data_IF_530354200451
#
_entry.id   IF_530354200451
#
_cell.length_a   1.000
_cell.length_b   1.000
_cell.length_c   1.000
_cell.angle_alpha   90.00
_cell.angle_beta   90.00
_cell.angle_gamma   90.00
#
_symmetry.space_group_name_H-M   'P 1'
#
loop_
_entity.id
_entity.type
_entity.pdbx_description
1 polymer ?
#
# COMPACT_ATOMS: atom_id res chain seq x y z
N UNK A 1 12.84 -28.47 0.99
CA UNK A 1 13.58 -27.77 0.43
C UNK A 1 12.11 -26.69 -0.51
N UNK A 2 12.65 -25.22 -0.18
CA UNK A 2 11.84 -24.85 -0.93
C UNK A 2 12.10 -22.89 -0.49
N UNK A 3 13.36 -22.61 -0.25
CA UNK A 3 13.56 -20.87 0.05
C UNK A 3 13.58 -20.13 -1.06
N UNK A 4 13.76 -20.71 -2.14
CA UNK A 4 13.99 -19.99 -3.46
C UNK A 4 13.00 -19.60 -4.48
N UNK A 5 11.49 -20.60 -4.13
CA UNK A 5 10.23 -19.80 -4.58
C UNK A 5 9.81 -18.71 -3.55
N UNK A 6 9.60 -18.67 -2.36
CA UNK A 6 9.40 -17.65 -1.56
C UNK A 6 9.92 -16.67 -1.88
N UNK A 7 11.20 -16.17 -2.26
CA UNK A 7 11.95 -14.90 -2.28
C UNK A 7 11.54 -14.69 -4.18
N UNK A 8 11.41 -15.58 -4.37
CA UNK A 8 10.99 -15.28 -6.43
C UNK A 8 9.47 -14.52 -6.25
N UNK A 9 8.74 -15.16 -5.50
CA UNK A 9 7.42 -14.70 -5.78
C UNK A 9 7.35 -13.39 -4.66
N UNK A 10 7.83 -13.28 -3.75
CA UNK A 10 7.84 -11.88 -2.62
C UNK A 10 8.33 -11.09 -3.88
N UNK A 11 9.81 -11.02 -4.31
CA UNK A 11 10.08 -10.41 -5.84
C UNK A 11 9.23 -10.28 -6.49
N UNK A 12 8.55 -10.76 -7.22
CA UNK A 12 7.29 -10.69 -8.45
C UNK A 12 6.47 -9.61 -7.52
N UNK A 13 5.77 -10.00 -6.30
CA UNK A 13 4.85 -9.11 -5.78
C UNK A 13 4.97 -7.60 -5.78
N UNK A 14 6.45 -7.79 -5.63
CA UNK A 14 6.87 -6.04 -5.44
C UNK A 14 7.49 -5.66 -6.50
N UNK A 15 7.43 -6.51 -7.93
CA UNK A 15 7.56 -5.93 -9.17
C UNK A 15 5.79 -5.32 -9.73
N UNK A 16 5.50 -6.04 -9.37
CA UNK A 16 3.61 -5.80 -9.50
C UNK A 16 3.63 -4.74 -8.89
N UNK A 17 3.59 -4.56 -7.43
CA UNK A 17 3.13 -3.06 -6.74
C UNK A 17 3.90 -2.20 -7.68
N UNK A 18 5.12 -2.16 -7.82
CA UNK A 18 6.25 -1.37 -8.71
C UNK A 18 5.64 -0.72 -9.56
N UNK A 19 4.76 -1.47 -10.46
CA UNK A 19 3.97 -1.24 -11.63
C UNK A 19 3.10 -0.36 -11.54
N UNK A 20 2.06 -1.11 -10.49
CA UNK A 20 0.68 -0.51 -10.32
C UNK A 20 1.38 0.80 -9.74
N UNK A 21 1.67 1.05 -8.87
CA UNK A 21 1.94 2.59 -8.21
C UNK A 21 2.63 3.45 -8.66
N UNK A 22 3.87 2.89 -9.88
CA UNK A 22 4.05 4.04 -10.93
C UNK A 22 3.11 4.29 -11.77
N UNK A 23 1.83 3.89 -12.38
CA UNK A 23 1.00 4.25 -12.63
C UNK A 23 -0.27 5.09 -11.57
N UNK A 24 -0.65 4.79 -10.74
CA UNK A 24 -1.19 5.27 -10.25
C UNK A 24 -0.50 6.67 -9.98
N UNK A 25 0.72 6.62 -9.41
CA UNK A 25 1.22 8.01 -9.10
C UNK A 25 1.38 9.09 -10.08
N UNK A 26 1.21 8.78 -11.28
CA UNK A 26 1.16 9.94 -12.39
C UNK A 26 -0.85 10.35 -12.45
N UNK A 27 -1.41 9.91 -11.53
CA UNK A 27 -2.81 10.36 -11.49
C UNK A 27 -2.89 11.24 -10.48
N UNK A 28 -4.02 12.13 -10.63
CA UNK A 28 -3.97 13.20 -9.58
C UNK A 28 -4.62 12.79 -8.22
N UNK A 29 -4.73 13.69 -7.35
CA UNK A 29 -4.79 12.94 -5.87
C UNK A 29 -6.16 12.72 -5.81
N UNK A 30 -7.15 13.42 -6.64
CA UNK A 30 -8.68 13.27 -6.25
C UNK A 30 -8.81 11.86 -7.01
N UNK A 31 -8.44 11.33 -7.84
CA UNK A 31 -8.81 10.08 -8.59
C UNK A 31 -7.65 9.19 -7.99
N UNK A 32 -6.66 9.07 -7.29
CA UNK A 32 -6.14 8.52 -6.10
C UNK A 32 -7.01 8.06 -4.86
N UNK A 33 -7.78 9.05 -4.18
CA UNK A 33 -8.52 8.93 -2.91
C UNK A 33 -10.17 8.35 -3.51
N UNK A 34 -10.29 8.80 -4.62
CA UNK A 34 -11.46 7.95 -5.63
C UNK A 34 -11.40 6.23 -5.29
N UNK A 35 -10.11 6.26 -5.70
CA UNK A 35 -9.58 4.52 -5.88
C UNK A 35 -8.99 4.03 -4.32
N UNK A 36 -9.78 4.81 -3.19
CA UNK A 36 -9.13 4.52 -1.98
C UNK A 36 -7.35 4.78 -1.50
N UNK A 37 -6.87 5.40 -2.94
CA UNK A 37 -4.97 5.37 -2.68
C UNK A 37 -4.78 7.08 -1.94
N UNK A 38 -3.90 6.73 -1.10
CA UNK A 38 -3.46 7.92 -0.56
C UNK A 38 -1.69 8.23 -1.36
N UNK A 39 -1.07 9.07 -1.97
CA UNK A 39 -0.11 9.13 -2.73
C UNK A 39 1.43 9.23 -1.70
N UNK A 40 1.14 9.68 -0.18
CA UNK A 40 1.67 9.37 0.62
C UNK A 40 2.48 7.92 0.37
N UNK A 41 0.92 7.45 0.74
CA UNK A 41 1.05 5.99 1.18
C UNK A 41 1.76 5.13 0.26
N UNK A 42 1.74 5.34 -1.24
CA UNK A 42 1.92 4.81 -2.32
C UNK A 42 3.95 5.24 -2.18
N UNK A 43 3.96 6.24 -2.39
CA UNK A 43 5.58 6.75 -2.00
C UNK A 43 5.71 6.16 -1.20
N UNK A 44 5.74 6.24 -0.01
CA UNK A 44 6.06 5.22 1.47
C UNK A 44 6.02 3.78 1.46
N UNK A 45 4.65 3.16 0.40
CA UNK A 45 5.26 1.48 0.29
C UNK A 45 6.37 1.12 -1.08
N UNK A 46 6.57 2.37 -1.97
CA UNK A 46 7.93 2.12 -2.60
C UNK A 46 9.40 2.05 -1.99
N UNK A 47 9.30 2.78 -1.06
CA UNK A 47 10.77 2.77 -0.14
C UNK A 47 11.03 1.73 0.84
N UNK A 48 9.70 0.60 0.58
CA UNK A 48 10.00 -0.55 1.85
C UNK A 48 11.36 -0.92 1.43
N UNK A 49 11.89 -1.73 2.59
CA UNK A 49 12.93 -3.29 1.86
C UNK A 49 12.14 -4.21 1.32
N UNK A 50 12.67 -5.12 0.77
CA UNK A 50 12.14 -6.20 -0.26
C UNK A 50 11.57 -7.24 0.54
N UNK A 51 11.74 -7.58 1.44
CA UNK A 51 11.30 -8.33 2.89
C UNK A 51 9.88 -7.74 3.43
N UNK A 52 9.69 -6.34 2.89
CA UNK A 52 8.11 -5.74 3.52
C UNK A 52 7.32 -6.14 2.14
N UNK A 53 6.10 -6.32 2.49
CA UNK A 53 5.09 -6.75 1.49
C UNK A 53 4.33 -5.24 1.66
N UNK A 54 4.12 -4.38 0.63
CA UNK A 54 3.82 -3.36 0.14
C UNK A 54 2.28 -3.06 0.59
N UNK A 55 1.91 -4.35 -0.43
CA UNK A 55 0.14 -3.88 0.00
C UNK A 55 -0.15 -4.22 1.16
N UNK A 56 0.70 -4.98 2.19
CA UNK A 56 -0.30 -5.18 3.86
C UNK A 56 0.32 -3.53 4.26
N UNK A 57 1.73 -3.13 4.30
CA UNK A 57 1.23 -1.53 4.55
C UNK A 57 0.48 -0.66 4.17
N UNK A 58 -0.04 -0.82 2.98
CA UNK A 58 -1.09 0.57 2.61
C UNK A 58 -2.49 -0.17 2.78
N UNK A 59 -2.60 -1.68 3.65
CA UNK A 59 -3.65 -2.26 4.46
C UNK A 59 -3.76 -1.60 5.84
N UNK A 60 -2.66 -1.90 6.33
CA UNK A 60 -2.43 -1.55 7.57
C UNK A 60 -2.45 -0.08 8.20
N UNK A 61 -2.31 0.70 7.11
CA UNK A 61 -2.78 2.26 6.89
C UNK A 61 -3.88 2.46 6.78
N UNK A 62 -4.52 2.08 5.57
CA UNK A 62 -6.38 2.02 5.26
C UNK A 62 -7.04 1.18 7.04
N UNK A 63 -6.84 0.53 7.06
CA UNK A 63 -7.27 -0.29 8.64
C UNK A 63 -7.18 1.14 9.77
N UNK A 64 -5.58 1.99 10.16
CA UNK A 64 -5.81 2.61 10.82
C UNK A 64 -6.40 3.96 10.99
N UNK A 65 -6.57 4.52 9.39
CA UNK A 65 -7.45 5.44 9.27
C UNK A 65 -8.84 5.20 9.39
N UNK A 66 -9.54 4.24 9.28
CA UNK A 66 -10.69 3.53 9.55
C UNK A 66 -11.13 3.55 10.55
N UNK A 67 -10.19 3.16 11.49
CA UNK A 67 -10.23 3.00 13.34
C UNK A 67 -10.34 4.59 13.68
N UNK A 68 -9.49 5.32 13.30
CA UNK A 68 -9.70 7.12 13.22
C UNK A 68 -10.63 7.80 12.96
N UNK A 69 -11.40 6.91 12.06
CA UNK A 69 -12.54 7.99 11.05
C UNK A 69 -13.77 7.17 13.02
N UNK A 70 -13.97 6.18 13.12
CA UNK A 70 -15.02 5.32 13.49
C UNK A 70 -14.57 6.32 15.02
N UNK A 71 -13.58 6.68 15.48
CA UNK A 71 -13.00 7.34 16.81
C UNK A 71 -14.04 8.62 16.66
N UNK A 72 -13.97 9.39 15.63
CA UNK A 72 -13.86 10.73 15.60
C UNK A 72 -15.40 10.65 15.18
N UNK A 73 -16.40 9.90 14.66
CA UNK A 73 -17.87 9.96 14.85
C UNK A 73 -18.80 9.54 15.82
N UNK A 74 -18.32 8.71 16.93
CA UNK A 74 -18.77 8.65 18.13
C UNK A 74 -18.88 10.23 18.92
N UNK A 75 -19.72 10.82 19.44
CA UNK A 75 -20.01 12.06 19.94
C UNK A 75 -19.45 11.49 21.86
N UNK A 76 -19.04 12.38 22.35
CA UNK A 76 -18.22 12.24 23.87
C UNK A 76 -19.62 11.64 24.83
#
# INVERSE_FOLDING_TARGET
MQPITSWMQSYSRRQQFRRMAQSLLKERDDTLSDLGYDRHDLEGALHLPIRKDALQYIEARRSTRAHEGRRRRLPA
#
